data_IF_878577835168
#
_entry.id   IF_878577835168
#
_cell.length_a   1.000
_cell.length_b   1.000
_cell.length_c   1.000
_cell.angle_alpha   90.00
_cell.angle_beta   90.00
_cell.angle_gamma   90.00
#
_symmetry.space_group_name_H-M   'P 1'
#
loop_
_entity.id
_entity.type
_entity.pdbx_description
1 polymer ?
#
# COMPACT_ATOMS: atom_id res chain seq x y z
N UNK A 1 10.65 3.66 -10.04
CA UNK A 1 10.08 1.97 -10.82
C UNK A 1 8.93 1.87 -10.08
N UNK A 2 8.04 1.63 -11.19
CA UNK A 2 6.58 0.31 -10.17
C UNK A 2 6.85 -0.76 -11.26
N UNK A 3 6.90 -1.79 -10.41
CA UNK A 3 7.14 -3.59 -10.56
C UNK A 3 5.41 -4.17 -10.58
N UNK A 4 5.20 -4.83 -11.64
CA UNK A 4 4.24 -5.64 -11.12
C UNK A 4 4.77 -7.02 -11.16
N UNK A 5 4.10 -7.84 -10.45
CA UNK A 5 4.58 -9.54 -10.38
C UNK A 5 3.00 -10.22 -10.13
N UNK A 6 3.42 -11.32 -10.88
CA UNK A 6 1.92 -12.77 -10.91
C UNK A 6 1.71 -12.60 -8.83
N UNK A 7 2.27 -12.42 -8.24
CA UNK A 7 2.12 -12.26 -6.46
C UNK A 7 1.55 -11.35 -6.08
N UNK A 8 1.63 -10.14 -6.85
CA UNK A 8 1.44 -8.69 -6.29
C UNK A 8 -0.42 -8.59 -5.87
N UNK A 9 -1.29 -9.79 -6.29
CA UNK A 9 -2.53 -10.49 -5.64
C UNK A 9 -2.71 -9.90 -3.93
N UNK A 10 -1.51 -10.55 -3.30
CA UNK A 10 -1.19 -10.82 -1.98
C UNK A 10 -1.56 -9.18 -1.54
N UNK A 11 -1.26 -7.82 -2.26
CA UNK A 11 -1.99 -6.72 -1.95
C UNK A 11 -3.29 -6.23 -2.06
N UNK A 12 -4.01 -7.41 -2.19
CA UNK A 12 -5.46 -7.12 -2.22
C UNK A 12 -5.72 -7.78 -0.90
N UNK A 13 -5.61 -9.68 -0.89
CA UNK A 13 -6.43 -10.47 -0.02
C UNK A 13 -5.39 -10.94 1.15
N UNK A 14 -4.25 -10.60 1.42
CA UNK A 14 -3.14 -10.60 2.08
C UNK A 14 -3.12 -9.67 3.84
N UNK A 15 -2.48 -10.63 4.59
CA UNK A 15 -2.56 -9.85 6.15
C UNK A 15 -2.72 -8.11 6.15
N UNK A 16 -3.19 -7.97 7.35
CA UNK A 16 -3.12 -6.14 7.18
C UNK A 16 -1.75 -5.79 7.42
N UNK A 17 -0.54 -5.87 7.78
CA UNK A 17 0.75 -6.16 7.50
C UNK A 17 1.24 -5.38 6.11
N UNK A 18 0.85 -6.58 5.07
CA UNK A 18 1.29 -6.63 3.89
C UNK A 18 0.71 -5.31 3.35
N UNK A 19 -0.50 -4.98 3.09
CA UNK A 19 -0.79 -4.44 2.85
C UNK A 19 -0.63 -2.98 3.91
N UNK A 20 -0.66 -3.10 4.78
CA UNK A 20 0.38 -1.41 5.27
C UNK A 20 1.22 -1.44 4.77
N UNK A 21 2.35 -2.31 4.39
CA UNK A 21 3.46 -1.54 3.88
C UNK A 21 3.60 -1.57 2.49
N UNK A 22 2.72 -1.82 1.75
CA UNK A 22 2.49 -1.60 0.25
C UNK A 22 2.01 0.04 0.65
N UNK A 23 1.47 0.63 1.54
CA UNK A 23 0.92 2.21 1.31
C UNK A 23 2.26 2.79 2.04
N UNK A 24 2.51 2.47 3.17
CA UNK A 24 3.78 3.22 3.32
C UNK A 24 4.75 2.98 2.74
N UNK A 25 5.15 1.96 1.86
CA UNK A 25 6.01 2.15 0.68
C UNK A 25 5.43 3.00 -0.72
N UNK A 26 4.53 2.89 -0.83
CA UNK A 26 3.72 4.00 -2.02
C UNK A 26 4.22 5.49 -1.37
N UNK A 27 3.55 5.99 -0.66
CA UNK A 27 3.90 7.28 0.63
C UNK A 27 5.33 7.73 0.61
N UNK A 28 6.19 6.51 1.46
CA UNK A 28 7.31 7.06 1.24
C UNK A 28 8.15 7.29 -0.12
N UNK A 29 7.63 6.83 -1.31
CA UNK A 29 8.23 7.28 -2.67
C UNK A 29 7.79 8.96 -3.33
N UNK A 30 6.50 8.88 -2.55
CA UNK A 30 6.05 10.26 -3.16
C UNK A 30 6.15 11.82 -2.22
N UNK A 31 6.50 11.13 -0.33
CA UNK A 31 6.58 12.12 0.62
C UNK A 31 7.68 11.79 0.98
N UNK A 32 8.61 12.72 0.87
CA UNK A 32 10.00 12.73 2.14
C UNK A 32 9.34 13.24 3.25
N UNK A 33 8.85 13.33 3.82
CA UNK A 33 8.59 13.92 5.38
C UNK A 33 7.70 12.85 5.60
N UNK A 34 7.23 12.04 5.22
CA UNK A 34 6.46 11.01 5.81
C UNK A 34 7.63 9.73 6.04
N UNK A 35 8.40 9.42 5.00
CA UNK A 35 9.82 8.58 5.27
C UNK A 35 10.21 9.03 6.96
N UNK A 36 10.67 10.40 7.18
CA UNK A 36 11.42 10.48 8.28
C UNK A 36 10.42 10.30 9.64
N UNK A 37 8.95 10.55 8.99
CA UNK A 37 8.50 10.34 10.19
C UNK A 37 7.81 8.24 10.50
N UNK A 38 7.88 8.22 9.70
CA UNK A 38 7.44 6.41 9.74
C UNK A 38 8.95 6.06 10.30
N UNK A 39 9.82 6.57 9.82
CA UNK A 39 11.30 5.94 10.58
C UNK A 39 11.42 6.34 11.86
N UNK A 40 10.84 7.67 12.53
CA UNK A 40 10.94 7.98 13.99
C UNK A 40 10.00 7.61 14.69
N UNK A 41 9.11 7.41 13.98
CA UNK A 41 7.30 6.48 14.45
C UNK A 41 7.92 4.93 14.94
N UNK A 42 8.55 4.31 14.20
CA UNK A 42 9.12 2.51 14.54
C UNK A 42 10.38 2.71 15.65
N UNK A 43 11.27 3.95 15.27
CA UNK A 43 12.55 3.78 16.50
C UNK A 43 11.56 3.97 18.01
N UNK A 44 10.48 5.13 17.91
CA UNK A 44 10.12 5.00 18.91
C UNK A 44 8.99 3.97 19.58
N UNK A 45 8.39 3.42 18.81
CA UNK A 45 7.31 2.11 18.96
C UNK A 45 8.59 1.31 19.60
N UNK A 46 9.75 1.32 19.23
CA UNK A 46 10.56 -0.17 19.52
C UNK A 46 11.12 0.46 21.00
N UNK A 47 11.36 1.40 21.08
CA UNK A 47 11.58 1.77 22.67
C UNK A 47 10.60 2.03 23.12
N UNK A 48 9.64 2.21 23.31
CA UNK A 48 8.25 2.13 24.07
C UNK A 48 8.08 0.86 24.22
N UNK A 49 8.06 0.13 23.30
CA UNK A 49 7.94 -1.56 23.61
C UNK A 49 8.98 -2.11 24.61
N UNK A 50 10.17 -2.01 24.16
CA UNK A 50 11.33 -1.93 25.18
C UNK A 50 11.19 -1.60 26.68
N UNK A 51 10.47 -0.11 27.00
CA UNK A 51 10.08 -0.07 28.15
C UNK A 51 9.01 -0.72 28.97
N UNK A 52 8.42 -1.15 27.98
CA UNK A 52 7.00 -1.86 28.25
C UNK A 52 7.38 -3.05 28.68
N UNK A 53 8.20 -4.28 28.53
CA UNK A 53 8.71 -5.00 28.64
C UNK A 53 9.30 -4.53 30.15
N UNK A 54 10.42 -3.86 30.18
CA UNK A 54 11.44 -3.64 31.15
C UNK A 54 10.86 -2.89 32.30
N UNK A 55 9.46 -2.97 32.32
CA UNK A 55 8.56 -2.22 33.26
C UNK A 55 7.54 -3.60 34.25
N UNK A 56 7.35 -4.72 33.74
CA UNK A 56 6.93 -5.73 34.19
C UNK A 56 8.09 -6.45 35.21
N UNK A 57 9.50 -6.14 35.32
CA UNK A 57 10.32 -6.41 36.32
C UNK A 57 10.89 -5.69 37.18
N UNK A 58 10.54 -3.72 36.63
CA UNK A 58 11.24 -2.71 37.47
C UNK A 58 9.99 -1.79 37.26
N UNK A 59 9.26 -1.53 38.48
CA UNK A 59 7.58 -0.79 38.16
C UNK A 59 8.58 1.19 38.42
N UNK A 60 9.73 0.73 39.00
CA UNK A 60 10.16 2.35 39.46
C UNK A 60 10.07 3.43 37.82
N UNK A 61 10.29 2.52 36.67
CA UNK A 61 10.71 3.50 35.46
C UNK A 61 9.31 3.84 34.59
N UNK A 62 8.36 3.49 35.79
CA UNK A 62 6.47 3.81 34.91
C UNK A 62 6.87 4.97 34.29
N UNK A 63 7.34 6.02 34.60
CA UNK A 63 7.61 7.43 34.68
C UNK A 63 8.49 8.06 33.79
N UNK A 64 8.98 6.90 33.19
CA UNK A 64 9.76 7.23 31.52
C UNK A 64 8.58 7.13 30.72
N UNK A 65 7.67 6.31 30.60
CA UNK A 65 6.48 5.76 29.62
C UNK A 65 6.12 7.69 29.29
N UNK A 66 6.21 8.47 29.76
CA UNK A 66 5.03 9.55 29.53
C UNK A 66 5.64 10.23 28.47
N UNK A 67 6.96 10.48 28.50
CA UNK A 67 8.21 10.68 27.59
C UNK A 67 7.87 9.98 26.06
N UNK A 68 7.80 9.09 25.95
CA UNK A 68 7.51 7.87 25.14
C UNK A 68 5.92 8.00 24.22
N UNK A 69 5.26 8.50 25.55
CA UNK A 69 3.50 8.25 25.29
C UNK A 69 3.36 9.74 24.26
N UNK A 70 4.12 10.91 24.64
CA UNK A 70 4.08 12.23 24.24
C UNK A 70 4.62 12.15 22.89
N UNK A 71 6.39 11.71 22.66
CA UNK A 71 6.98 11.59 21.15
C UNK A 71 5.92 10.79 20.63
N UNK A 72 5.32 9.23 20.94
CA UNK A 72 4.58 8.35 20.25
C UNK A 72 3.41 9.07 19.78
N UNK A 73 2.63 9.76 20.73
CA UNK A 73 1.45 10.77 20.02
C UNK A 73 1.40 11.64 19.03
N UNK A 74 2.39 12.36 19.22
CA UNK A 74 2.60 13.76 17.78
C UNK A 74 3.18 12.56 16.45
N UNK A 75 3.83 11.79 16.61
CA UNK A 75 4.07 10.61 15.38
C UNK A 75 3.11 10.27 14.78
N UNK A 76 2.37 9.23 15.80
CA UNK A 76 1.20 8.71 15.50
C UNK A 76 -0.08 9.06 14.89
N UNK A 77 -0.53 10.50 15.65
CA UNK A 77 -1.13 11.55 15.07
C UNK A 77 -1.57 11.95 13.90
N UNK A 78 0.12 12.63 13.25
CA UNK A 78 0.62 12.93 11.85
C UNK A 78 0.70 11.62 10.79
N UNK A 79 1.20 10.35 11.50
CA UNK A 79 0.58 9.10 10.64
C UNK A 79 -0.74 9.12 10.09
N UNK A 80 -1.37 8.94 10.70
CA UNK A 80 -3.02 8.82 10.56
C UNK A 80 -3.52 9.57 9.17
N UNK A 81 -3.18 11.27 9.79
CA UNK A 81 -3.23 12.15 8.80
C UNK A 81 -3.21 11.52 7.46
N UNK A 82 -1.41 12.00 7.15
CA UNK A 82 -1.24 11.52 6.05
C UNK A 82 -1.23 10.45 5.89
N UNK A 83 -1.65 9.35 6.31
CA UNK A 83 -2.00 8.19 5.49
C UNK A 83 -3.85 8.22 4.92
N UNK A 84 -4.79 8.55 5.81
CA UNK A 84 -5.96 9.19 5.51
C UNK A 84 -6.17 10.20 3.80
N UNK A 85 -5.13 11.07 3.90
CA UNK A 85 -5.00 12.02 2.87
C UNK A 85 -4.96 11.28 1.93
N UNK A 86 -3.47 10.00 1.80
CA UNK A 86 -2.74 9.53 0.66
C UNK A 86 -4.31 8.85 0.02
N UNK A 87 -4.95 8.22 0.90
CA UNK A 87 -6.09 7.04 0.53
C UNK A 87 -7.24 7.54 -0.19
N UNK A 88 -7.87 8.90 0.44
CA UNK A 88 -8.29 9.56 -0.39
C UNK A 88 -7.76 9.97 -2.06
N UNK A 89 -6.93 10.20 -2.47
CA UNK A 89 -6.21 11.03 -3.00
C UNK A 89 -6.14 9.53 -4.51
N UNK A 90 -5.96 8.22 -3.42
CA UNK A 90 -5.55 7.39 -4.23
C UNK A 90 -6.59 6.30 -5.06
N UNK A 91 -7.82 6.56 -3.89
CA UNK A 91 -9.16 6.04 -4.75
C UNK A 91 -9.89 7.11 -5.76
N UNK A 92 -9.22 8.22 -5.95
CA UNK A 92 -9.75 8.83 -7.30
C UNK A 92 -9.15 8.22 -8.44
N UNK A 93 -7.91 7.48 -8.18
CA UNK A 93 -7.20 6.90 -9.66
C UNK A 93 -8.23 5.44 -9.29
N UNK A 94 -7.64 4.70 -8.17
CA UNK A 94 -8.11 3.36 -8.23
C UNK A 94 -9.84 2.85 -8.45
N UNK A 95 -10.73 3.30 -8.42
CA UNK A 95 -11.88 3.29 -8.99
C UNK A 95 -12.23 3.32 -9.92
N UNK A 96 -11.72 4.58 -10.95
CA UNK A 96 -11.49 3.99 -12.49
C UNK A 96 -10.81 3.70 -12.65
N UNK A 97 -9.84 3.23 -12.48
CA UNK A 97 -8.81 2.45 -13.24
C UNK A 97 -9.41 1.16 -12.87
N UNK A 98 -10.01 0.27 -12.22
CA UNK A 98 -10.77 -0.64 -11.40
C UNK A 98 -11.96 -1.05 -12.26
N UNK A 99 -12.79 -0.18 -12.30
CA UNK A 99 -14.10 0.19 -13.21
C UNK A 99 -13.44 0.02 -14.97
N UNK A 100 -12.69 0.59 -15.30
CA UNK A 100 -12.44 0.80 -16.86
C UNK A 100 -11.36 -0.72 -17.50
N UNK A 101 -10.80 -1.57 -16.46
CA UNK A 101 -9.69 -2.46 -16.84
C UNK A 101 -10.73 -4.07 -16.81
N UNK A 102 -11.91 -3.61 -16.04
CA UNK A 102 -12.38 -5.07 -15.22
C UNK A 102 -13.80 -5.16 -16.02
N UNK A 103 -14.65 -4.17 -16.57
CA UNK A 103 -15.59 -4.13 -17.68
C UNK A 103 -16.94 -4.65 -16.95
N UNK A 104 -16.45 -4.15 -15.29
CA UNK A 104 -17.41 -4.34 -14.19
C UNK A 104 -17.98 -3.57 -13.87
N UNK A 105 -19.22 -3.60 -13.64
CA UNK A 105 -19.85 -2.10 -13.03
C UNK A 105 -19.41 -1.66 -10.89
N UNK A 106 -18.52 -2.63 -10.81
CA UNK A 106 -18.44 -3.02 -9.50
C UNK A 106 -16.77 -1.69 -9.12
N UNK A 107 -17.53 -0.30 -8.13
CA UNK A 107 -17.19 0.73 -7.56
C UNK A 107 -16.43 0.34 -6.64
N UNK A 108 -14.99 -0.51 -6.53
CA UNK A 108 -14.06 -0.63 -5.47
C UNK A 108 -13.42 0.63 -4.55
N UNK A 109 -13.10 0.49 -3.52
CA UNK A 109 -12.72 1.75 -2.67
C UNK A 109 -12.04 0.97 -1.45
N UNK A 110 -10.17 1.82 -1.61
CA UNK A 110 -10.37 1.50 -0.08
C UNK A 110 -10.70 2.10 1.06
N UNK A 111 -10.97 1.36 2.41
CA UNK A 111 -10.98 2.32 3.77
C UNK A 111 -9.96 1.82 4.60
N UNK A 112 -9.66 3.43 4.89
CA UNK A 112 -8.43 3.35 6.14
C UNK A 112 -8.98 2.94 7.41
N UNK A 113 -8.67 2.28 8.21
CA UNK A 113 -9.12 2.03 9.64
C UNK A 113 -8.37 2.47 10.62
N UNK A 114 -7.85 3.67 10.99
CA UNK A 114 -7.07 4.12 12.17
C UNK A 114 -7.47 3.47 12.89
N UNK A 115 -6.52 2.67 14.08
CA UNK A 115 -6.57 1.86 15.46
C UNK A 115 -7.05 3.11 16.59
N UNK A 116 -6.79 4.23 16.05
CA UNK A 116 -6.72 5.30 17.20
C UNK A 116 -8.23 6.09 16.41
N UNK A 117 -8.78 6.36 17.61
CA UNK A 117 -10.37 6.85 17.55
C UNK A 117 -10.15 8.52 17.42
N UNK A 118 -9.09 9.17 17.22
CA UNK A 118 -9.00 10.26 17.24
C UNK A 118 -7.41 10.71 16.66
N UNK A 119 -7.01 12.04 15.82
CA UNK A 119 -6.21 12.40 15.11
C UNK A 119 -5.56 13.66 16.01
N UNK A 120 -6.04 14.21 16.98
CA UNK A 120 -5.56 15.18 17.77
C UNK A 120 -4.49 14.69 18.90
N UNK A 121 -3.47 14.98 18.70
CA UNK A 121 -2.31 14.54 19.50
C UNK A 121 -2.31 14.63 21.29
N UNK A 122 -3.49 15.49 21.85
CA UNK A 122 -4.03 15.57 22.90
C UNK A 122 -4.95 14.35 23.11
N UNK A 123 -5.48 14.04 22.46
CA UNK A 123 -6.55 12.67 22.37
C UNK A 123 -6.19 11.27 22.43
N UNK A 124 -5.20 11.54 21.40
CA UNK A 124 -3.98 10.22 20.96
C UNK A 124 -3.37 10.06 22.41
N UNK A 125 -2.83 10.71 23.15
CA UNK A 125 -2.25 10.96 24.51
C UNK A 125 -3.11 10.25 25.28
N UNK A 126 -3.95 10.51 25.74
CA UNK A 126 -5.76 10.14 26.46
C UNK A 126 -5.75 8.91 26.18
N UNK A 127 -5.82 8.28 25.13
CA UNK A 127 -5.96 6.89 24.57
C UNK A 127 -5.03 5.98 25.18
N UNK A 128 -3.71 6.26 24.79
CA UNK A 128 -2.72 5.15 25.33
C UNK A 128 -2.40 5.31 26.61
N UNK A 129 -2.98 6.73 27.50
CA UNK A 129 -2.89 6.56 28.69
C UNK A 129 -4.37 5.13 29.18
N UNK A 130 -5.50 5.22 28.80
CA UNK A 130 -6.32 4.32 29.24
C UNK A 130 -6.25 3.17 28.96
N UNK A 131 -4.96 2.69 27.84
CA UNK A 131 -4.79 1.45 27.57
C UNK A 131 -3.14 1.16 27.97
N UNK A 132 -2.92 2.04 29.13
CA UNK A 132 -1.08 2.06 29.39
C UNK A 132 -0.81 0.21 30.36
N UNK A 133 -2.02 0.12 31.15
CA UNK A 133 -2.25 -0.96 31.93
C UNK A 133 -1.96 -2.39 31.19
N UNK A 134 -2.70 -2.21 30.27
CA UNK A 134 -2.96 -3.14 29.17
C UNK A 134 -1.74 -3.66 28.00
N UNK A 135 -1.11 -2.42 28.03
CA UNK A 135 0.42 -2.25 27.20
C UNK A 135 1.41 -2.63 28.43
N UNK A 136 1.75 -2.47 29.68
CA UNK A 136 2.47 -2.75 30.10
C UNK A 136 2.27 -4.55 30.85
N UNK A 137 0.58 -5.03 30.62
CA UNK A 137 0.54 -6.81 30.93
C UNK A 137 1.03 -7.47 29.31
N UNK A 138 0.85 -6.78 28.37
CA UNK A 138 1.51 -7.68 27.30
C UNK A 138 3.04 -7.33 26.56
N UNK A 139 3.07 -6.24 27.50
CA UNK A 139 4.60 -6.04 26.99
C UNK A 139 4.82 -4.96 25.63
N UNK A 140 4.05 -4.52 25.14
CA UNK A 140 4.00 -4.01 24.19
C UNK A 140 2.37 -3.18 23.70
N UNK A 141 2.90 -1.94 22.46
CA UNK A 141 1.75 -1.09 22.47
C UNK A 141 0.97 -1.80 21.63
N UNK A 142 -0.68 -1.51 22.18
CA UNK A 142 -1.96 -2.17 21.33
C UNK A 142 -2.93 -1.25 20.69
N UNK A 143 -2.17 -0.20 20.57
CA UNK A 143 -3.08 1.02 19.69
C UNK A 143 -2.19 1.86 18.83
N UNK A 144 -2.33 1.96 17.60
CA UNK A 144 -1.70 3.16 16.93
C UNK A 144 -1.43 2.77 15.41
N UNK A 145 -0.62 3.79 14.50
CA UNK A 145 -0.26 3.08 13.15
C UNK A 145 0.05 1.94 12.57
N UNK A 146 0.95 1.25 13.50
CA UNK A 146 1.37 -0.15 13.45
C UNK A 146 -0.15 -1.53 13.53
N UNK A 147 -1.07 -0.66 13.74
CA UNK A 147 -2.22 -1.43 13.47
C UNK A 147 -3.07 -1.40 12.88
N UNK A 148 -3.21 -0.13 11.99
CA UNK A 148 -4.33 -0.10 11.21
C UNK A 148 -4.72 -1.23 10.11
N UNK A 149 -5.55 -0.87 9.62
CA UNK A 149 -6.08 -1.93 8.90
C UNK A 149 -6.42 -1.15 7.64
N UNK A 150 -5.91 -2.01 6.15
CA UNK A 150 -6.75 -1.20 4.99
C UNK A 150 -7.75 -1.87 4.32
N UNK A 151 -9.16 -2.05 3.74
CA UNK A 151 -9.90 -2.68 3.71
C UNK A 151 -10.05 -2.13 2.37
N UNK A 152 -10.46 -3.49 1.17
CA UNK A 152 -11.01 -3.03 -0.14
C UNK A 152 -12.24 -3.54 -0.14
N UNK A 153 -13.52 -2.75 -0.17
CA UNK A 153 -14.84 -2.70 -0.57
C UNK A 153 -15.37 -2.61 -1.92
N UNK A 154 -16.01 -3.51 -3.04
CA UNK A 154 -17.17 -3.19 -3.41
C UNK A 154 -18.51 -2.80 -3.35
N UNK A 155 -19.57 -3.06 -4.45
CA UNK A 155 -20.61 -2.57 -4.14
C UNK A 155 -21.22 -3.17 -2.90
N UNK A 156 -22.02 -2.60 -2.86
CA UNK A 156 -23.33 -2.46 -1.42
C UNK A 156 -22.13 -2.83 -0.15
N UNK A 157 -21.06 -2.26 0.36
CA UNK A 157 -20.12 -1.88 1.06
C UNK A 157 -19.26 -3.74 1.95
N UNK A 158 -19.42 -4.63 1.06
CA UNK A 158 -19.04 -5.74 0.41
C UNK A 158 -17.42 -5.80 0.60
N UNK A 159 -16.65 -6.54 1.94
CA UNK A 159 -15.62 -6.96 1.62
C UNK A 159 -15.09 -7.48 -0.23
N UNK A 160 -14.14 -6.79 -0.29
CA UNK A 160 -13.92 -7.32 -2.28
C UNK A 160 -13.20 -8.82 -1.77
N UNK A 161 -12.54 -8.83 -0.54
CA UNK A 161 -11.35 -10.15 -0.93
C UNK A 161 -12.49 -11.54 0.32
N UNK A 162 -13.85 -11.40 -0.20
CA UNK A 162 -14.80 -12.62 0.55
C UNK A 162 -15.62 -13.00 -0.17
N UNK A 163 -15.79 -12.08 -1.65
CA UNK A 163 -16.48 -12.59 -3.00
C UNK A 163 -15.60 -12.80 -4.20
N UNK A 164 -14.30 -11.89 -4.33
CA UNK A 164 -14.09 -11.18 -5.13
C UNK A 164 -13.06 -12.91 -5.88
N UNK A 165 -12.98 -13.26 -7.19
CA UNK A 165 -12.70 -14.52 -7.85
C UNK A 165 -11.65 -13.78 -8.39
N UNK A 166 -10.38 -15.00 -8.69
CA UNK A 166 -8.84 -14.93 -8.91
C UNK A 166 -9.21 -13.70 -9.73
N UNK A 167 -9.27 -14.09 -10.75
CA UNK A 167 -9.33 -13.36 -11.93
C UNK A 167 -9.60 -11.24 -11.51
N UNK A 168 -10.63 -11.56 -10.73
CA UNK A 168 -10.97 -10.40 -10.25
C UNK A 168 -10.11 -9.31 -8.94
N UNK A 169 -9.66 -10.54 -8.36
CA UNK A 169 -8.41 -10.06 -7.40
C UNK A 169 -6.98 -9.69 -8.30
N UNK A 170 -6.87 -10.16 -9.41
CA UNK A 170 -5.23 -9.87 -10.13
C UNK A 170 -6.02 -8.54 -10.57
N UNK A 171 -7.20 -8.06 -11.79
CA UNK A 171 -7.23 -7.09 -11.91
C UNK A 171 -7.45 -6.02 -10.94
N UNK A 172 -7.68 -6.53 -9.60
CA UNK A 172 -7.52 -5.02 -8.68
C UNK A 172 -6.25 -4.98 -8.53
N UNK A 173 -5.66 -6.09 -8.40
CA UNK A 173 -3.71 -5.87 -8.15
C UNK A 173 -3.26 -4.76 -9.12
N UNK A 174 -3.57 -5.35 -10.36
CA UNK A 174 -2.87 -4.28 -11.52
C UNK A 174 -3.46 -2.75 -11.46
N UNK A 175 -5.03 -2.19 -11.17
CA UNK A 175 -5.56 -1.31 -10.78
C UNK A 175 -4.65 -0.73 -9.87
N UNK A 176 -4.42 -1.37 -8.59
CA UNK A 176 -3.68 -0.99 -7.36
C UNK A 176 -2.54 -0.42 -7.96
N UNK A 177 -1.31 -1.08 -9.08
CA UNK A 177 -0.29 -0.64 -9.46
C UNK A 177 -0.47 0.61 -10.22
N UNK A 178 -1.29 0.46 -11.39
CA UNK A 178 -1.46 1.50 -11.95
C UNK A 178 -1.82 2.65 -11.38
N UNK A 179 -3.03 2.80 -10.28
CA UNK A 179 -3.11 4.01 -9.66
C UNK A 179 -1.93 4.51 -8.95
N UNK A 180 -0.77 3.24 -7.97
CA UNK A 180 0.06 3.93 -7.77
C UNK A 180 0.99 5.07 -9.08
N UNK A 181 1.58 4.37 -10.04
CA UNK A 181 1.79 5.03 -11.37
C UNK A 181 1.31 6.13 -11.54
N UNK A 182 -0.23 6.55 -11.70
CA UNK A 182 -0.78 7.64 -11.87
C UNK A 182 -0.59 8.26 -10.55
N UNK A 183 -0.84 8.27 -9.07
CA UNK A 183 -0.32 8.82 -7.68
C UNK A 183 0.90 9.60 -8.15
N UNK A 184 2.07 8.82 -8.19
CA UNK A 184 3.78 9.07 -8.28
C UNK A 184 3.29 10.30 -9.48
N UNK A 185 3.00 10.19 -10.56
CA UNK A 185 2.80 11.08 -11.68
C UNK A 185 2.32 12.56 -11.05
N UNK A 186 0.86 12.43 -10.63
CA UNK A 186 0.59 13.55 -10.67
C UNK A 186 1.06 14.37 -9.10
N UNK A 187 2.05 13.62 -8.45
CA UNK A 187 2.37 14.08 -7.20
C UNK A 187 4.07 15.18 -7.59
N UNK A 188 4.74 14.18 -8.49
CA UNK A 188 5.91 13.99 -8.79
C UNK A 188 6.19 14.98 -10.50
N UNK A 189 5.29 14.94 -11.11
CA UNK A 189 5.03 15.50 -12.25
C UNK A 189 5.79 14.86 -13.27
N UNK A 190 6.68 13.40 -12.88
CA UNK A 190 7.80 13.06 -13.91
C UNK A 190 7.32 11.72 -13.85
N UNK A 191 7.26 11.13 -15.11
CA UNK A 191 7.43 9.70 -15.18
C UNK A 191 7.75 8.65 -14.78
N UNK A 192 6.80 7.60 -14.48
CA UNK A 192 7.67 6.37 -13.95
C UNK A 192 8.39 5.28 -14.92
N UNK A 193 8.81 4.40 -14.59
CA UNK A 193 9.54 3.24 -15.18
C UNK A 193 8.41 2.10 -14.62
N UNK A 194 8.35 1.58 -15.94
CA UNK A 194 7.04 0.65 -15.35
C UNK A 194 7.58 -0.92 -15.73
N UNK A 195 7.66 -1.54 -14.82
CA UNK A 195 8.35 -3.02 -15.09
C UNK A 195 6.77 -4.04 -15.16
N UNK A 196 6.46 -5.15 -15.84
CA UNK A 196 5.33 -6.01 -16.18
C UNK A 196 6.09 -7.38 -16.21
N UNK A 197 6.24 -7.91 -15.47
CA UNK A 197 7.04 -9.34 -14.60
C UNK A 197 5.85 -10.61 -14.91
N UNK A 198 5.88 -10.95 -16.17
CA UNK A 198 5.13 -12.14 -16.36
C UNK A 198 3.33 -11.71 -16.54
N UNK A 199 3.09 -11.07 -15.92
CA UNK A 199 1.67 -9.78 -15.21
C UNK A 199 0.33 -10.48 -16.52
N UNK A 200 0.80 -10.58 -17.80
CA UNK A 200 0.25 -10.44 -18.85
C UNK A 200 -0.42 -12.12 -19.33
N UNK A 201 0.20 -12.74 -19.07
CA UNK A 201 -0.07 -14.52 -19.32
C UNK A 201 -1.18 -14.79 -19.19
N UNK A 202 -2.05 -14.44 -17.60
CA UNK A 202 -2.48 -14.78 -16.81
C UNK A 202 -4.00 -13.63 -17.06
N UNK A 203 -3.97 -13.25 -17.83
CA UNK A 203 -5.21 -12.08 -18.80
C UNK A 203 -5.69 -12.52 -19.88
N UNK A 204 -6.83 -12.52 -20.29
CA UNK A 204 -7.66 -12.38 -21.52
C UNK A 204 -7.08 -11.26 -22.26
N UNK A 205 -7.05 -11.35 -23.75
CA UNK A 205 -6.73 -10.44 -24.94
C UNK A 205 -6.81 -9.00 -24.58
N UNK A 206 -8.50 -9.02 -24.48
CA UNK A 206 -9.16 -8.04 -24.09
C UNK A 206 -8.69 -7.09 -23.06
N UNK A 207 -8.66 -7.69 -21.70
CA UNK A 207 -8.18 -6.85 -20.15
C UNK A 207 -6.60 -6.67 -21.03
N UNK A 208 -5.68 -7.58 -21.13
CA UNK A 208 -4.59 -7.58 -21.37
C UNK A 208 -4.10 -6.22 -22.22
N UNK A 209 -4.58 -6.00 -23.41
CA UNK A 209 -5.20 -5.22 -24.40
C UNK A 209 -5.31 -3.43 -23.82
N UNK A 210 -6.12 -3.51 -23.10
CA UNK A 210 -6.60 -2.09 -21.90
C UNK A 210 -5.70 -1.97 -20.99
N UNK A 211 -4.76 -3.19 -20.41
CA UNK A 211 -3.65 -2.80 -19.48
C UNK A 211 -2.67 -2.36 -20.53
N UNK A 212 -2.20 -2.30 -21.50
CA UNK A 212 -0.81 -2.06 -21.77
C UNK A 212 -1.35 -0.71 -22.98
N UNK A 213 -2.71 -0.77 -23.23
CA UNK A 213 -2.94 0.41 -23.47
C UNK A 213 -3.04 1.73 -22.86
N UNK A 214 -3.64 1.72 -21.80
CA UNK A 214 -3.39 2.48 -20.88
C UNK A 214 -2.03 3.08 -20.06
N UNK A 215 -1.06 2.05 -20.37
CA UNK A 215 0.70 1.93 -19.70
C UNK A 215 1.06 2.89 -21.12
N UNK A 216 0.87 3.09 -22.15
CA UNK A 216 1.35 3.90 -23.38
C UNK A 216 0.66 5.03 -23.76
N UNK A 217 -0.59 5.43 -23.29
CA UNK A 217 -1.29 6.45 -23.23
C UNK A 217 -0.63 7.54 -22.22
N UNK A 218 -0.31 6.90 -20.44
CA UNK A 218 0.25 7.07 -19.96
C UNK A 218 1.83 8.26 -20.43
N UNK A 219 2.22 7.75 -21.44
CA UNK A 219 3.53 7.92 -21.89
C UNK A 219 4.97 7.56 -21.20
N UNK A 220 4.65 6.57 -20.75
CA UNK A 220 5.54 5.46 -19.45
C UNK A 220 6.53 4.84 -20.10
N UNK A 221 8.12 4.41 -19.41
CA UNK A 221 8.96 3.69 -20.15
C UNK A 221 8.24 2.51 -19.76
N UNK A 222 7.68 1.15 -20.67
CA UNK A 222 7.18 -0.30 -20.12
C UNK A 222 8.58 -0.75 -20.33
N UNK A 223 8.76 -2.09 -19.81
CA UNK A 223 9.69 -3.18 -20.06
C UNK A 223 8.53 -4.61 -19.47
N UNK A 224 8.74 -5.36 -20.07
CA UNK A 224 7.89 -5.92 -20.27
C UNK A 224 8.45 -7.89 -20.23
N UNK A 225 8.34 -8.43 -19.91
CA UNK A 225 9.04 -9.79 -19.67
C UNK A 225 7.42 -10.66 -19.85
N UNK A 226 7.79 -11.54 -21.13
CA UNK A 226 6.82 -12.87 -21.30
C UNK A 226 6.90 -14.12 -21.96
N UNK A 227 6.61 -14.50 -21.95
CA UNK A 227 6.97 -16.10 -22.63
C UNK A 227 6.74 -16.41 -23.76
N UNK A 228 5.74 -15.60 -24.42
CA UNK A 228 5.28 -15.45 -26.03
C UNK A 228 4.72 -14.11 -26.48
N UNK A 229 5.67 -14.10 -27.22
CA UNK A 229 5.46 -12.44 -28.07
C UNK A 229 3.98 -12.57 -28.58
N UNK A 230 3.05 -13.75 -28.66
CA UNK A 230 1.58 -12.91 -28.65
C UNK A 230 1.06 -12.59 -27.57
N UNK A 231 1.33 -12.07 -26.75
CA UNK A 231 1.36 -11.33 -25.56
C UNK A 231 1.26 -10.09 -25.40
N UNK A 232 1.97 -9.69 -26.90
CA UNK A 232 1.59 -8.09 -26.72
C UNK A 232 1.70 -7.77 -28.24
N UNK A 233 1.02 -9.03 -29.13
CA UNK A 233 1.44 -8.74 -30.60
C UNK A 233 -0.18 -7.16 -30.68
N UNK A 234 -0.47 -6.64 -30.07
CA UNK A 234 -1.63 -5.59 -30.40
C UNK A 234 -0.63 -4.36 -29.96
N UNK A 235 0.65 -4.23 -29.62
CA UNK A 235 1.28 -2.77 -29.43
C UNK A 235 2.74 -2.86 -30.77
N UNK A 236 2.35 -1.66 -31.23
CA UNK A 236 2.98 -1.01 -32.21
C UNK A 236 4.40 0.07 -31.50
N UNK A 237 5.35 -0.46 -32.30
CA UNK A 237 6.54 0.36 -31.93
C UNK A 237 7.09 -0.11 -30.91
N UNK A 238 7.77 -1.18 -30.49
CA UNK A 238 8.44 -2.08 -29.43
C UNK A 238 9.70 -2.74 -29.92
N UNK A 239 10.78 -2.25 -28.73
CA UNK A 239 11.76 -2.63 -28.94
C UNK A 239 12.11 -4.13 -28.43
N UNK A 240 11.83 -5.65 -29.16
CA UNK A 240 12.05 -7.12 -28.95
C UNK A 240 13.15 -6.89 -28.85
N UNK A 241 13.53 -7.55 -27.80
CA UNK A 241 14.53 -8.16 -27.07
C UNK A 241 14.55 -9.54 -26.55
N UNK A 242 14.86 -10.82 -27.65
CA UNK A 242 15.22 -12.15 -27.04
C UNK A 242 16.10 -12.72 -26.47
N UNK A 243 15.99 -13.33 -25.16
CA UNK A 243 16.81 -13.66 -23.80
C UNK A 243 16.61 -15.70 -24.36
N UNK A 244 18.24 -15.88 -24.80
CA UNK A 244 18.26 -17.13 -25.38
C UNK A 244 19.67 -17.48 -24.45
N UNK A 245 19.92 -18.55 -23.87
CA UNK A 245 21.08 -19.22 -22.77
C UNK A 245 21.83 -18.19 -22.14
N UNK A 246 21.08 -17.26 -21.30
CA UNK A 246 21.19 -16.29 -20.29
C UNK A 246 22.06 -15.30 -21.38
N UNK A 247 21.67 -15.08 -22.91
CA UNK A 247 21.77 -13.71 -23.26
C UNK A 247 20.85 -13.35 -24.42
N UNK A 248 20.86 -12.03 -24.29
CA UNK A 248 19.80 -11.17 -24.86
C UNK A 248 20.41 -10.70 -26.39
N UNK A 249 19.29 -10.65 -27.29
CA UNK A 249 19.76 -10.64 -28.44
C UNK A 249 18.36 -10.04 -29.22
N UNK A 250 18.75 -9.09 -29.92
CA UNK A 250 17.60 -8.09 -30.81
C UNK A 250 16.84 -9.01 -31.66
#
# INVERSE_FOLDING_TARGET
VVAFFPDDTVIISGTPDVIRRYFDRLISKVDKEYIELLTSFRKILKNRNRLLKDILYKRDIIKQLDIWDSMYSDCASALVIKRKQYIEHFNTYFKTLYKELSGFNDDLTIKYYASLHNENVTDVKNELSKKRNIDIQMGTTTLGPHRDVYVIYGNENTMFKSYASTGQRRLASIAMKLSEVSLIYDIKKSKSIVLLDDVLSELDDDRRKNVLQKLIDGNHQVIITCASSNDVNFVDNYKHLQVVHNRVSE
#
